data_IF_084755941489
#
_entry.id   IF_084755941489
#
_cell.length_a   1.000
_cell.length_b   1.000
_cell.length_c   1.000
_cell.angle_alpha   90.00
_cell.angle_beta   90.00
_cell.angle_gamma   90.00
#
_symmetry.space_group_name_H-M   'P 1'
#
loop_
_entity.id
_entity.type
_entity.pdbx_description
1 polymer ?
#
# COMPACT_ATOMS: atom_id res chain seq x y z
N UNK A 1 -5.75 -17.72 28.20
CA UNK A 1 -5.34 -17.12 27.32
C UNK A 1 -4.25 -17.32 27.11
N UNK A 2 -3.32 -18.02 26.00
CA UNK A 2 -1.65 -18.12 25.80
C UNK A 2 -1.97 -16.73 24.77
N UNK A 3 -0.90 -15.87 25.43
CA UNK A 3 -0.63 -14.50 24.49
C UNK A 3 0.29 -15.21 23.29
N UNK A 4 0.31 -15.01 21.54
CA UNK A 4 0.96 -15.13 20.88
C UNK A 4 2.10 -14.20 21.41
N UNK A 5 3.21 -14.85 21.05
CA UNK A 5 4.89 -13.87 21.05
C UNK A 5 4.68 -13.23 20.12
N UNK A 6 4.99 -11.55 20.64
CA UNK A 6 5.47 -10.41 20.10
C UNK A 6 6.58 -10.68 19.24
N UNK A 7 6.47 -10.68 17.74
CA UNK A 7 7.55 -10.78 16.69
C UNK A 7 8.35 -9.87 17.20
N UNK A 8 9.70 -10.37 16.55
CA UNK A 8 11.44 -9.82 17.22
C UNK A 8 11.20 -8.90 15.29
N UNK A 9 10.95 -7.86 16.00
CA UNK A 9 11.44 -6.95 14.42
C UNK A 9 13.44 -7.13 13.93
N UNK A 10 12.83 -7.34 12.64
CA UNK A 10 13.73 -7.31 11.38
C UNK A 10 13.66 -6.70 10.21
N UNK A 11 14.21 -6.14 9.35
CA UNK A 11 14.13 -5.69 8.25
C UNK A 11 13.26 -6.28 7.19
N UNK A 12 12.45 -6.01 6.46
CA UNK A 12 11.77 -6.48 5.37
C UNK A 12 12.31 -6.63 4.27
N UNK A 13 12.92 -6.89 3.16
CA UNK A 13 12.85 -6.19 1.96
C UNK A 13 11.62 -5.92 1.22
N UNK A 14 11.80 -4.41 0.62
CA UNK A 14 11.12 -4.16 -0.14
C UNK A 14 11.47 -3.91 -1.87
N UNK A 15 10.64 -3.75 -2.19
CA UNK A 15 10.73 -3.81 -4.39
C UNK A 15 9.99 -2.77 -4.83
N UNK A 16 10.94 -1.87 -5.64
CA UNK A 16 9.96 -1.29 -6.20
C UNK A 16 9.46 -1.93 -7.89
N UNK A 17 8.31 -2.39 -7.72
CA UNK A 17 7.30 -2.77 -8.68
C UNK A 17 6.78 -1.96 -9.91
N UNK A 18 7.82 -1.13 -9.71
CA UNK A 18 7.13 0.57 -11.00
C UNK A 18 6.00 1.50 -10.48
N UNK A 19 5.91 2.12 -11.46
CA UNK A 19 4.27 2.18 -11.90
C UNK A 19 2.98 2.26 -12.38
N UNK A 20 1.22 2.06 -12.08
CA UNK A 20 0.21 1.80 -12.28
C UNK A 20 0.14 3.21 -12.96
N UNK A 21 -0.53 3.05 -13.93
CA UNK A 21 -1.57 4.31 -14.30
C UNK A 21 -3.31 3.13 -14.75
N UNK A 22 -4.37 3.49 -13.69
CA UNK A 22 -5.01 2.67 -13.58
C UNK A 22 -6.26 3.60 -13.21
N UNK A 23 -6.96 3.75 -14.26
CA UNK A 23 -8.09 5.04 -14.72
C UNK A 23 -7.83 6.19 -14.29
N UNK A 24 -7.79 7.03 -13.39
CA UNK A 24 -7.46 8.35 -13.33
C UNK A 24 -6.30 8.57 -12.31
N UNK A 25 -6.15 6.99 -11.54
CA UNK A 25 -5.42 7.18 -10.32
C UNK A 25 -3.98 6.77 -10.78
N UNK A 26 -2.34 7.76 -10.62
CA UNK A 26 -1.42 7.14 -10.70
C UNK A 26 -0.78 6.54 -9.50
N UNK A 27 -0.17 5.35 -9.19
CA UNK A 27 -0.04 4.80 -8.21
C UNK A 27 1.47 3.73 -8.20
N UNK A 28 2.39 4.45 -7.32
CA UNK A 28 3.53 3.63 -7.16
C UNK A 28 3.32 2.19 -6.70
N UNK A 29 4.05 1.63 -7.30
CA UNK A 29 3.65 -0.17 -6.63
C UNK A 29 5.04 -0.27 -6.06
N UNK A 30 5.19 -1.13 -4.54
CA UNK A 30 5.79 -1.40 -3.96
C UNK A 30 5.57 -3.13 -3.23
N UNK A 31 6.52 -3.97 -3.23
CA UNK A 31 6.51 -5.05 -2.94
C UNK A 31 7.25 -4.95 -1.01
N UNK A 32 6.91 -5.84 -0.44
CA UNK A 32 7.41 -5.99 0.93
C UNK A 32 6.95 -6.98 1.25
N UNK A 33 8.08 -7.83 1.77
CA UNK A 33 8.38 -9.41 2.03
C UNK A 33 8.02 -9.91 3.47
N UNK A 34 7.74 -10.52 3.51
CA UNK A 34 8.27 -12.02 4.98
C UNK A 34 9.40 -12.24 4.87
N UNK A 35 10.44 -12.74 5.41
CA UNK A 35 11.93 -13.69 4.64
C UNK A 35 11.15 -15.02 4.09
N UNK A 36 12.10 -15.51 3.26
CA UNK A 36 11.76 -16.56 2.53
C UNK A 36 10.55 -16.34 1.27
N UNK A 37 9.52 -14.97 1.36
CA UNK A 37 8.96 -14.93 0.48
C UNK A 37 9.10 -13.84 -0.88
N UNK A 38 8.39 -13.70 -1.86
CA UNK A 38 8.53 -12.88 -3.02
C UNK A 38 7.44 -12.45 -3.42
N UNK A 39 7.41 -11.41 -4.01
CA UNK A 39 5.94 -11.26 -4.82
C UNK A 39 6.37 -11.85 -6.11
N UNK A 40 4.35 -12.47 -6.31
CA UNK A 40 4.35 -13.43 -7.39
C UNK A 40 3.95 -12.48 -9.07
N UNK A 41 3.53 -12.83 -9.84
CA UNK A 41 2.74 -12.16 -10.76
C UNK A 41 1.80 -12.00 -10.51
N UNK A 42 1.66 -13.42 -10.13
CA UNK A 42 -0.56 -13.50 -9.75
C UNK A 42 -0.65 -12.62 -8.70
N UNK A 43 0.27 -12.80 -7.51
CA UNK A 43 -0.16 -11.41 -6.71
C UNK A 43 0.00 -9.56 -7.12
N UNK A 44 0.22 -9.35 -7.93
CA UNK A 44 0.53 -8.29 -8.76
C UNK A 44 -0.75 -8.01 -10.02
N UNK A 45 -1.27 -9.16 -10.61
CA UNK A 45 -2.59 -9.02 -11.45
C UNK A 45 -3.51 -9.57 -10.17
N UNK A 46 -3.78 -9.80 -9.04
CA UNK A 46 -4.62 -9.50 -8.49
C UNK A 46 -4.42 -8.48 -7.51
N UNK A 47 -3.85 -7.34 -7.39
CA UNK A 47 -3.19 -5.94 -7.01
C UNK A 47 -3.75 -5.25 -7.86
N UNK A 48 -3.53 -5.47 -9.41
CA UNK A 48 -4.32 -4.22 -10.30
C UNK A 48 -5.61 -4.83 -10.34
N UNK A 49 -6.18 -5.73 -10.37
CA UNK A 49 -7.83 -5.67 -10.40
C UNK A 49 -8.34 -5.75 -8.98
N UNK A 50 -7.80 -5.73 -8.23
CA UNK A 50 -8.36 -5.14 -6.35
C UNK A 50 -8.50 -3.54 -6.69
N UNK A 51 -7.09 -2.79 -7.35
CA UNK A 51 -7.25 -1.48 -7.79
C UNK A 51 -8.30 -1.03 -8.61
N UNK A 52 -8.78 -1.66 -9.76
CA UNK A 52 -10.27 -1.68 -10.44
C UNK A 52 -11.03 -1.88 -10.12
N UNK A 53 -11.56 -2.62 -9.67
CA UNK A 53 -12.84 -3.28 -9.09
C UNK A 53 -13.27 -2.63 -7.82
N UNK A 54 -12.21 -2.62 -6.56
CA UNK A 54 -12.48 -2.14 -5.37
C UNK A 54 -12.26 -0.53 -5.11
N UNK A 55 -11.29 -0.11 -5.58
CA UNK A 55 -10.48 1.00 -5.00
C UNK A 55 -11.20 1.90 -5.93
N UNK A 56 -10.92 2.08 -6.99
CA UNK A 56 -11.91 2.75 -8.05
C UNK A 56 -13.04 3.48 -7.74
N UNK A 57 -13.93 2.60 -7.76
CA UNK A 57 -15.49 3.20 -6.91
C UNK A 57 -14.97 3.81 -5.66
N UNK A 58 -14.57 3.46 -4.93
CA UNK A 58 -14.26 4.44 -3.15
C UNK A 58 -13.73 5.84 -3.71
N UNK A 59 -12.51 5.92 -4.52
CA UNK A 59 -12.10 6.83 -4.92
C UNK A 59 -13.46 7.95 -5.84
N UNK A 60 -13.64 7.59 -6.46
CA UNK A 60 -14.87 8.16 -7.17
C UNK A 60 -16.54 8.68 -6.12
N UNK A 61 -16.40 7.58 -5.38
CA UNK A 61 -17.88 8.14 -3.55
C UNK A 61 -16.95 8.74 -2.68
N UNK A 62 -15.53 8.81 -2.34
CA UNK A 62 -14.86 10.08 -1.98
C UNK A 62 -15.30 11.25 -2.32
N UNK A 63 -14.58 11.08 -3.66
CA UNK A 63 -14.39 12.47 -4.08
C UNK A 63 -13.67 13.19 -3.92
N UNK A 64 -12.74 14.33 -4.34
CA UNK A 64 -11.76 15.29 -4.46
C UNK A 64 -10.43 14.91 -4.18
N UNK A 65 -9.54 13.42 -5.22
CA UNK A 65 -8.90 13.18 -5.21
C UNK A 65 -7.66 13.62 -5.52
N UNK A 66 -6.67 13.39 -5.60
CA UNK A 66 -5.69 14.61 -6.09
C UNK A 66 -4.81 13.83 -7.21
N UNK A 67 -5.59 12.35 -8.03
CA UNK A 67 -4.90 11.30 -8.90
C UNK A 67 -3.86 10.46 -8.38
N UNK A 68 -3.32 10.36 -7.15
CA UNK A 68 -2.25 10.80 -7.25
C UNK A 68 -2.04 9.36 -5.58
N UNK A 69 -1.17 8.29 -5.45
CA UNK A 69 -0.82 7.07 -4.68
C UNK A 69 -0.08 6.43 -4.43
N UNK A 70 -0.12 5.26 -3.70
CA UNK A 70 0.19 3.68 -4.07
C UNK A 70 -0.28 2.78 -3.20
N UNK A 71 0.04 1.64 -4.06
CA UNK A 71 -0.03 0.28 -3.21
C UNK A 71 1.30 -0.75 -3.18
N UNK A 72 0.89 -1.28 -2.00
CA UNK A 72 1.91 -2.17 -0.90
C UNK A 72 1.13 -3.90 -0.71
N UNK A 73 2.02 -4.24 -2.06
CA UNK A 73 1.46 -6.11 -2.03
C UNK A 73 2.92 -6.67 -1.10
N UNK A 74 2.12 -7.25 0.01
CA UNK A 74 2.88 -7.93 1.23
C UNK A 74 2.39 -8.99 1.39
N UNK A 75 3.28 -10.23 1.08
CA UNK A 75 3.38 -11.14 1.21
C UNK A 75 4.16 -12.06 2.55
N UNK A 76 3.21 -11.87 3.54
CA UNK A 76 3.76 -12.28 5.08
C UNK A 76 3.69 -13.58 5.62
N UNK A 77 4.05 -14.19 6.76
CA UNK A 77 3.94 -15.24 6.60
C UNK A 77 2.80 -15.94 6.42
N UNK A 78 1.61 -15.68 6.83
CA UNK A 78 0.25 -16.40 7.06
C UNK A 78 -0.41 -15.98 5.81
N UNK A 79 -0.26 -15.24 5.00
CA UNK A 79 -1.01 -14.86 4.33
C UNK A 79 -0.74 -13.21 2.81
N UNK A 80 -1.37 -12.64 2.50
CA UNK A 80 -0.87 -11.67 1.52
C UNK A 80 -2.26 -10.60 1.90
N UNK A 81 -1.37 -9.49 1.81
CA UNK A 81 -1.76 -8.26 2.05
C UNK A 81 -2.03 -7.27 0.61
N UNK A 82 -2.84 -6.74 0.65
CA UNK A 82 -2.52 -5.70 -0.63
C UNK A 82 -3.51 -4.45 0.11
N UNK A 83 -3.06 -3.40 0.13
CA UNK A 83 -3.45 -2.03 0.41
C UNK A 83 -2.81 -1.10 -0.77
N UNK A 84 -4.32 -0.50 -1.21
CA UNK A 84 -4.19 0.97 -1.83
C UNK A 84 -4.19 1.51 -0.70
N UNK A 85 -3.24 3.14 -1.74
CA UNK A 85 -3.87 4.34 -0.51
C UNK A 85 -3.60 5.64 -1.66
N UNK A 86 -4.61 6.42 -1.36
CA UNK A 86 -4.83 7.64 -2.48
C UNK A 86 -4.92 9.08 -1.35
N UNK A 87 -4.30 9.75 -2.30
CA UNK A 87 -4.51 11.55 -1.51
C UNK A 87 -5.68 12.08 -2.02
N UNK A 88 -6.26 12.47 -1.32
CA UNK A 88 -7.56 13.53 -1.40
C UNK A 88 -7.05 14.76 -0.42
N UNK A 89 -7.75 16.22 -1.35
CA UNK A 89 -7.81 17.01 -0.34
C UNK A 89 -6.57 17.57 0.34
N UNK A 90 -5.52 16.90 -0.97
CA UNK A 90 -4.33 17.79 -0.67
C UNK A 90 -3.49 17.37 0.26
N UNK A 91 -3.94 16.46 1.64
CA UNK A 91 -3.56 16.15 2.86
C UNK A 91 -3.73 14.80 3.35
N UNK A 92 -5.09 14.24 3.32
CA UNK A 92 -5.35 13.19 3.30
C UNK A 92 -5.12 12.05 2.88
N UNK A 93 -4.85 10.98 3.59
CA UNK A 93 -4.66 9.73 2.67
C UNK A 93 -5.57 8.88 3.15
N UNK A 94 -6.51 8.00 2.23
CA UNK A 94 -7.60 7.27 1.77
C UNK A 94 -6.84 6.13 2.08
N UNK A 95 -7.43 4.69 2.39
CA UNK A 95 -6.62 3.79 2.27
C UNK A 95 -8.19 2.33 1.97
N UNK A 96 -8.33 1.45 1.21
CA UNK A 96 -8.81 0.00 1.15
C UNK A 96 -7.75 -1.27 1.54
N UNK A 97 -7.91 -1.91 1.96
CA UNK A 97 -7.46 -3.14 2.06
C UNK A 97 -7.72 -4.81 1.54
N UNK A 98 -6.95 -5.74 1.05
CA UNK A 98 -7.61 -6.77 0.73
C UNK A 98 -6.84 -8.11 1.48
N UNK A 99 -6.98 -8.56 2.04
CA UNK A 99 -6.58 -9.54 3.12
C UNK A 99 -7.07 -11.07 2.96
N UNK A 100 -5.65 -11.81 2.49
CA UNK A 100 -6.50 -13.46 2.57
C UNK A 100 -5.09 -14.93 3.08
N UNK A 101 -5.74 -14.83 4.01
CA UNK A 101 -4.64 -16.32 4.78
C UNK A 101 -4.39 -17.17 3.60
N UNK A 102 -2.97 -17.73 3.19
CA UNK A 102 -3.13 -18.57 2.23
C UNK A 102 -3.87 -20.08 3.04
N UNK A 103 -4.01 -20.49 2.89
CA UNK A 103 -5.12 -21.58 3.91
C UNK A 103 -6.61 -21.14 3.15
N UNK A 104 -6.89 -20.27 3.50
CA UNK A 104 -8.11 -19.67 3.20
C UNK A 104 -8.94 -19.33 1.41
N UNK A 105 -9.60 -19.90 1.52
CA UNK A 105 -10.48 -19.63 0.29
C UNK A 105 -10.81 -18.22 -0.03
N UNK A 106 -11.44 -17.50 0.94
CA UNK A 106 -11.86 -15.93 1.01
C UNK A 106 -11.41 -14.94 1.56
N UNK A 107 -11.36 -13.95 1.07
CA UNK A 107 -10.48 -12.66 2.23
C UNK A 107 -11.03 -12.65 2.77
N UNK A 108 -10.28 -11.91 4.02
CA UNK A 108 -10.93 -11.03 4.99
C UNK A 108 -12.17 -10.33 5.19
N UNK A 109 -13.09 -10.07 5.97
CA UNK A 109 -14.00 -8.84 6.09
C UNK A 109 -13.37 -8.16 6.84
N UNK A 110 -12.81 -6.56 6.26
CA UNK A 110 -12.33 -6.02 6.64
C UNK A 110 -12.81 -4.89 7.31
N UNK A 111 -14.26 -5.00 7.18
CA UNK A 111 -14.81 -4.10 8.09
C UNK A 111 -15.20 -4.28 9.17
N UNK A 112 -15.34 -5.61 9.47
CA UNK A 112 -15.17 -6.72 10.96
C UNK A 112 -13.63 -7.07 11.95
N UNK A 113 -12.81 -6.74 10.98
CA UNK A 113 -11.78 -7.08 11.39
C UNK A 113 -10.35 -5.58 11.15
N UNK A 114 -10.64 -4.51 11.32
CA UNK A 114 -10.18 -3.37 10.89
C UNK A 114 -8.56 -3.14 11.27
N UNK A 115 -7.58 -3.81 10.62
CA UNK A 115 -6.59 -3.02 10.39
C UNK A 115 -6.21 -2.30 9.76
N UNK A 116 -5.39 -1.59 9.94
CA UNK A 116 -4.75 -0.09 8.69
C UNK A 116 -3.21 -0.81 8.18
N UNK A 117 -2.51 -1.29 8.90
CA UNK A 117 -0.97 -1.82 8.63
C UNK A 117 -0.04 -2.42 9.69
N UNK A 118 0.50 -3.37 9.32
CA UNK A 118 1.71 -3.73 10.59
C UNK A 118 3.18 -2.83 10.51
N UNK A 119 3.74 -2.84 11.06
CA UNK A 119 4.61 -2.21 11.96
C UNK A 119 6.31 -1.54 9.88
N UNK A 120 5.90 -2.75 9.49
CA UNK A 120 6.67 -2.28 8.49
C UNK A 120 5.82 -1.72 7.20
N UNK A 121 4.65 -1.67 7.12
CA UNK A 121 3.71 -1.41 6.09
C UNK A 121 3.95 0.03 6.64
N UNK A 122 3.72 0.53 7.80
CA UNK A 122 3.87 1.85 8.31
C UNK A 122 4.90 1.98 8.00
N UNK A 123 5.93 2.03 7.86
CA UNK A 123 7.41 2.56 7.41
C UNK A 123 7.10 3.00 6.08
N UNK A 124 6.85 2.03 5.02
CA UNK A 124 6.22 2.69 3.69
C UNK A 124 5.47 3.75 3.89
N UNK A 125 4.34 3.75 4.42
CA UNK A 125 2.83 4.24 4.88
C UNK A 125 3.88 6.14 5.31
N UNK A 126 5.03 5.73 5.92
CA UNK A 126 5.26 7.16 6.52
C UNK A 126 6.48 7.80 5.17
N UNK A 127 7.21 7.05 4.76
CA UNK A 127 8.44 7.45 3.55
C UNK A 127 7.20 8.18 2.26
N UNK A 128 5.84 7.61 2.11
CA UNK A 128 4.82 8.24 1.37
C UNK A 128 4.22 9.34 1.79
N UNK A 129 4.23 9.82 2.82
CA UNK A 129 3.68 10.51 3.51
C UNK A 129 4.35 11.69 3.62
N UNK A 130 5.89 11.40 4.01
CA UNK A 130 7.00 12.20 3.84
C UNK A 130 7.74 12.94 2.44
N UNK A 131 7.35 11.92 1.50
CA UNK A 131 7.33 12.19 -0.01
C UNK A 131 6.30 13.28 -0.55
N UNK A 132 5.15 13.03 0.04
CA UNK A 132 3.89 13.92 -0.38
C UNK A 132 4.45 15.22 0.70
N UNK A 133 4.64 15.52 1.32
CA UNK A 133 5.19 16.55 2.10
C UNK A 133 6.43 17.33 1.47
N UNK A 134 6.82 16.67 1.04
CA UNK A 134 8.23 17.60 0.70
C UNK A 134 8.04 18.22 -0.96
N UNK A 135 6.81 17.10 -1.74
CA UNK A 135 6.74 17.54 -3.49
C UNK A 135 5.40 18.18 -3.52
N UNK A 136 4.74 17.99 -2.75
CA UNK A 136 3.38 18.42 -3.14
C UNK A 136 2.46 19.61 -1.96
N UNK A 137 2.80 19.17 -0.80
CA UNK A 137 2.53 19.90 0.10
C UNK A 137 3.78 21.39 0.44
N UNK A 138 3.92 22.11 -1.17
CA UNK A 138 4.52 23.35 -1.07
C UNK A 138 4.20 24.51 -1.80
N UNK A 139 4.79 25.66 -2.39
CA UNK A 139 4.55 26.66 -2.67
C UNK A 139 4.29 26.58 -4.55
N UNK A 140 4.94 25.61 -5.21
CA UNK A 140 4.37 24.74 -6.80
C UNK A 140 4.43 23.19 -6.52
N UNK A 141 3.35 23.04 -6.01
CA UNK A 141 3.19 21.64 -6.09
C UNK A 141 3.96 20.49 -7.00
N UNK A 142 4.23 19.46 -7.04
CA UNK A 142 5.15 18.71 -8.04
C UNK A 142 4.76 17.25 -8.19
N UNK A 143 3.84 16.94 -8.75
CA UNK A 143 3.21 15.26 -8.85
C UNK A 143 4.11 14.77 -9.61
N UNK A 144 5.33 15.43 -10.67
CA UNK A 144 6.23 14.17 -10.96
C UNK A 144 7.30 14.22 -9.83
N UNK A 145 7.42 15.00 -9.48
CA UNK A 145 8.41 14.88 -8.14
C UNK A 145 8.31 14.04 -6.97
N UNK A 146 6.56 13.91 -6.91
CA UNK A 146 5.81 12.99 -5.70
C UNK A 146 6.29 11.53 -6.19
N UNK A 147 6.11 11.50 -7.47
CA UNK A 147 5.94 9.90 -8.55
C UNK A 147 7.32 9.57 -8.67
N UNK A 148 8.59 10.10 -8.54
CA UNK A 148 9.81 9.92 -9.10
C UNK A 148 10.81 9.61 -7.38
N UNK A 149 10.16 10.24 -6.48
CA UNK A 149 10.73 9.95 -5.04
C UNK A 149 10.55 8.55 -4.56
N UNK A 150 11.64 7.86 -4.30
CA UNK A 150 11.70 6.94 -4.13
C UNK A 150 11.89 6.65 -2.59
N UNK A 151 11.66 5.42 -1.94
CA UNK A 151 12.02 5.30 -0.68
C UNK A 151 12.95 4.81 -0.43
N UNK A 152 13.56 5.45 0.48
CA UNK A 152 14.77 5.21 0.81
C UNK A 152 14.63 3.32 2.10
N UNK A 153 14.75 2.34 1.16
CA UNK A 153 14.90 1.16 2.00
C UNK A 153 15.26 0.97 2.87
N UNK A 154 16.29 1.26 3.05
CA UNK A 154 17.15 1.10 4.39
C UNK A 154 16.44 1.35 5.71
N UNK A 155 15.49 2.48 5.80
CA UNK A 155 14.43 2.48 7.09
C UNK A 155 13.01 1.43 7.27
N UNK A 156 13.32 0.83 6.37
CA UNK A 156 11.95 -0.47 6.63
C UNK A 156 12.17 -1.79 7.34
#
# INVERSE_FOLDING_TARGET
MKSEPIEIYHPRRVSNLGQWDIGDLKLKAYGLVAEDKEVESAMVTLAQSFVRQDVLPRVTDEGHDNGLGFVIIHPGELGVSISAHWWIQGSVLCQHIYRKLYSATEPMDTVKRPVIACVWELALINAEQEAWRKTMMKREPSPSAYMDARVDFEAA
#
